data_IF_286257716318
#
_entry.id   IF_286257716318
#
_cell.length_a   1.000
_cell.length_b   1.000
_cell.length_c   1.000
_cell.angle_alpha   90.00
_cell.angle_beta   90.00
_cell.angle_gamma   90.00
#
_symmetry.space_group_name_H-M   'P 1'
#
loop_
_entity.id
_entity.type
_entity.pdbx_description
1 polymer ?
#
# COMPACT_ATOMS: atom_id res chain seq x y z
N UNK A 1 -7.71 21.01 3.52
CA UNK A 1 -6.34 20.58 2.88
C UNK A 1 -6.53 19.38 3.66
N UNK A 2 -6.26 19.40 5.09
CA UNK A 2 -6.17 17.99 5.99
C UNK A 2 -7.07 17.43 5.59
N UNK A 3 -8.71 17.77 5.31
CA UNK A 3 -9.35 17.22 4.98
C UNK A 3 -9.53 16.22 3.40
N UNK A 4 -8.62 16.33 3.24
CA UNK A 4 -8.51 16.06 1.23
C UNK A 4 -8.00 14.47 1.49
N UNK A 5 -7.16 14.07 2.60
CA UNK A 5 -6.63 12.95 3.28
C UNK A 5 -7.75 11.88 3.25
N UNK A 6 -8.56 12.10 4.34
CA UNK A 6 -9.66 11.51 5.10
C UNK A 6 -10.87 11.12 3.59
N UNK A 7 -10.80 11.85 2.59
CA UNK A 7 -11.70 11.88 1.21
C UNK A 7 -10.86 10.81 0.24
N UNK A 8 -9.31 10.68 0.23
CA UNK A 8 -8.48 9.92 -0.50
C UNK A 8 -8.56 8.61 -0.21
N UNK A 9 -8.54 8.42 1.50
CA UNK A 9 -7.83 7.29 2.01
C UNK A 9 -9.26 6.29 1.75
N UNK A 10 -9.35 5.07 1.37
CA UNK A 10 -10.58 3.77 1.53
C UNK A 10 -11.10 4.36 3.39
N UNK A 11 -12.00 3.90 3.23
CA UNK A 11 -12.91 3.35 4.54
C UNK A 11 -12.46 2.27 5.45
N UNK A 12 -12.41 1.96 6.71
CA UNK A 12 -12.10 0.69 7.16
C UNK A 12 -12.53 -0.69 6.57
N UNK A 13 -14.10 -0.45 6.24
CA UNK A 13 -14.95 -1.51 6.21
C UNK A 13 -14.49 -1.85 4.82
N UNK A 14 -14.12 -0.82 3.45
CA UNK A 14 -13.63 -0.93 2.18
C UNK A 14 -12.35 -2.19 2.06
N UNK A 15 -11.48 -1.15 2.87
CA UNK A 15 -10.48 -2.13 3.15
C UNK A 15 -10.79 -3.70 3.55
N UNK A 16 -11.04 -3.90 4.38
CA UNK A 16 -11.72 -5.46 4.57
C UNK A 16 -12.63 -6.44 3.86
N UNK A 17 -13.22 -5.27 3.17
CA UNK A 17 -13.40 -6.15 1.60
C UNK A 17 -12.64 -6.60 0.82
N UNK A 18 -12.09 -5.18 0.48
CA UNK A 18 -10.68 -5.63 -0.17
C UNK A 18 -9.50 -6.74 0.12
N UNK A 19 -9.75 -7.16 1.20
CA UNK A 19 -8.66 -8.11 2.05
C UNK A 19 -7.30 -7.56 2.14
N UNK A 20 -7.75 -6.36 2.28
CA UNK A 20 -6.43 -5.63 2.71
C UNK A 20 -5.67 -6.25 4.48
N UNK A 21 -6.23 -6.82 4.65
CA UNK A 21 -6.38 -7.89 6.65
C UNK A 21 -5.53 -8.68 5.96
N UNK A 22 -5.44 -9.36 5.01
CA UNK A 22 -5.01 -10.89 5.13
C UNK A 22 -3.27 -10.37 4.96
N UNK A 23 -2.73 -11.33 5.60
CA UNK A 23 -1.09 -11.41 5.17
C UNK A 23 -0.40 -12.67 4.67
N UNK A 24 0.74 -12.89 5.30
CA UNK A 24 1.28 -14.19 4.55
C UNK A 24 1.01 -15.20 5.98
N UNK A 25 1.22 -16.57 5.45
CA UNK A 25 1.17 -17.74 6.41
C UNK A 25 2.11 -17.40 7.60
N UNK A 26 1.54 -18.19 8.51
CA UNK A 26 2.50 -17.72 9.66
C UNK A 26 4.05 -18.46 9.78
N UNK A 27 4.44 -18.88 8.77
CA UNK A 27 5.71 -19.33 8.79
C UNK A 27 6.33 -18.37 7.99
N UNK A 28 5.98 -17.63 6.88
CA UNK A 28 6.49 -16.40 6.41
C UNK A 28 6.36 -15.14 7.05
N UNK A 29 7.68 -14.93 8.37
CA UNK A 29 7.49 -13.63 9.00
C UNK A 29 8.53 -12.78 9.28
N UNK A 30 8.64 -11.61 9.09
CA UNK A 30 9.94 -10.92 9.60
C UNK A 30 9.29 -10.10 10.83
N UNK A 31 10.23 -10.09 12.11
CA UNK A 31 9.93 -9.79 13.22
C UNK A 31 9.87 -8.60 13.48
N UNK A 32 10.23 -7.42 12.63
CA UNK A 32 10.20 -5.82 12.46
C UNK A 32 8.30 -5.88 11.77
N UNK A 33 7.74 -6.93 11.42
CA UNK A 33 6.26 -6.82 11.11
C UNK A 33 5.32 -6.63 12.17
N UNK A 34 5.96 -7.39 13.69
CA UNK A 34 4.83 -7.93 14.73
C UNK A 34 3.65 -6.57 14.73
N UNK A 35 4.41 -5.89 15.07
CA UNK A 35 3.68 -4.52 15.54
C UNK A 35 2.25 -3.96 14.53
N UNK A 36 2.37 -4.52 13.30
CA UNK A 36 1.48 -4.16 12.47
C UNK A 36 0.58 -5.45 12.08
N UNK A 37 0.80 -6.82 12.98
CA UNK A 37 -0.09 -7.83 12.99
C UNK A 37 -1.02 -7.74 14.01
N UNK A 38 -2.28 -7.90 13.91
CA UNK A 38 -3.24 -7.86 14.58
C UNK A 38 -3.82 -9.00 15.43
N UNK A 39 -3.49 -10.38 14.54
CA UNK A 39 -4.03 -11.65 15.13
C UNK A 39 -3.45 -12.59 14.45
N UNK A 40 -3.39 -14.00 14.39
CA UNK A 40 -3.39 -15.40 13.55
C UNK A 40 -4.45 -15.98 13.25
N UNK A 41 -4.85 -16.33 12.55
CA UNK A 41 -6.32 -17.03 12.05
C UNK A 41 -6.04 -18.04 10.61
N UNK A 42 -6.04 -19.23 10.91
CA UNK A 42 -6.33 -20.09 9.94
C UNK A 42 -5.07 -20.22 9.58
N UNK A 43 -3.87 -20.01 10.58
CA UNK A 43 -2.08 -19.96 10.00
C UNK A 43 -2.03 -18.83 9.04
N UNK A 44 -3.06 -17.88 9.50
CA UNK A 44 -2.36 -16.56 7.97
C UNK A 44 -2.12 -14.88 9.66
N UNK A 45 -1.31 -14.78 9.03
CA UNK A 45 -1.41 -13.31 9.76
C UNK A 45 -2.49 -12.62 9.63
N UNK A 46 -2.69 -11.78 10.23
CA UNK A 46 -4.17 -10.81 10.33
C UNK A 46 -3.57 -9.11 10.27
N UNK A 47 -3.16 -8.60 9.63
CA UNK A 47 -2.52 -6.89 9.62
C UNK A 47 -3.41 -5.90 10.04
N UNK A 48 -3.20 -5.20 10.88
CA UNK A 48 -3.63 -4.35 11.40
C UNK A 48 -4.38 -3.22 10.84
N UNK A 49 -5.25 -3.35 10.67
CA UNK A 49 -6.01 -2.22 9.21
C UNK A 49 -5.82 -0.86 9.91
N UNK A 50 -5.97 -0.74 11.15
CA UNK A 50 -6.03 1.02 11.85
C UNK A 50 -4.52 1.18 11.35
N UNK A 51 -3.62 0.45 11.66
CA UNK A 51 -2.05 0.13 11.31
C UNK A 51 -1.64 0.74 9.69
N UNK A 52 -2.74 0.03 8.78
CA UNK A 52 -2.25 0.26 7.93
C UNK A 52 -3.09 1.46 7.04
N UNK A 53 -4.27 2.15 7.98
CA UNK A 53 -4.53 3.27 7.68
C UNK A 53 -3.45 4.83 8.32
N UNK A 54 -2.87 4.37 8.91
CA UNK A 54 -2.05 5.34 9.68
C UNK A 54 -1.00 5.57 8.70
N UNK A 55 -0.36 4.16 8.26
CA UNK A 55 0.95 4.29 7.42
C UNK A 55 0.76 4.37 6.22
N UNK A 56 -0.72 5.01 5.61
CA UNK A 56 -1.15 5.14 4.44
C UNK A 56 -0.96 6.62 4.25
N UNK A 57 -1.52 7.23 5.43
CA UNK A 57 -1.59 8.38 5.39
C UNK A 57 -0.18 9.40 5.26
N UNK A 58 0.64 9.24 6.30
CA UNK A 58 2.56 9.18 6.46
C UNK A 58 2.68 8.69 4.54
N UNK A 59 2.62 8.35 3.85
CA UNK A 59 2.98 7.47 2.81
C UNK A 59 2.44 8.56 1.66
N UNK A 60 1.42 8.90 1.85
CA UNK A 60 0.71 9.79 0.69
C UNK A 60 1.31 11.01 1.07
N UNK A 61 1.57 11.89 2.15
CA UNK A 61 2.34 12.87 2.69
C UNK A 61 3.33 12.65 2.05
N UNK A 62 4.54 11.69 2.29
CA UNK A 62 5.32 11.72 1.98
C UNK A 62 5.50 11.59 -0.27
N UNK A 63 4.48 10.97 -0.49
CA UNK A 63 4.60 11.20 -1.78
C UNK A 63 4.27 12.57 -2.44
N UNK A 64 3.10 13.17 -2.34
CA UNK A 64 3.18 14.71 -2.12
C UNK A 64 4.27 15.74 -1.82
N UNK A 65 5.09 15.60 -0.71
CA UNK A 65 6.40 16.17 -0.75
C UNK A 65 7.30 15.91 -1.88
N UNK A 66 7.65 14.81 -2.62
CA UNK A 66 8.26 14.43 -3.51
C UNK A 66 7.94 15.17 -4.70
N UNK A 67 6.75 14.77 -4.99
CA UNK A 67 5.62 15.88 -6.35
C UNK A 67 6.10 17.48 -6.28
N UNK A 68 5.59 17.68 -5.18
CA UNK A 68 5.71 18.91 -5.13
C UNK A 68 7.08 19.73 -5.35
N UNK A 69 8.20 19.33 -4.95
CA UNK A 69 9.59 19.27 -5.19
C UNK A 69 10.19 18.75 -6.74
N UNK A 70 9.32 18.72 -7.41
CA UNK A 70 9.49 18.19 -9.02
C UNK A 70 10.29 16.68 -8.93
N UNK A 71 10.08 15.99 -8.01
CA UNK A 71 10.53 14.94 -7.56
C UNK A 71 10.24 13.58 -8.59
N UNK A 72 10.87 12.24 -9.03
CA UNK A 72 10.09 11.50 -9.43
C UNK A 72 10.14 10.28 -8.98
N UNK A 73 9.15 9.64 -9.29
CA UNK A 73 8.57 7.84 -8.33
C UNK A 73 8.81 6.63 -9.74
N UNK A 74 9.43 6.09 -9.39
CA UNK A 74 9.74 4.62 -9.69
C UNK A 74 8.41 3.96 -9.14
N UNK A 75 7.44 3.63 -10.30
CA UNK A 75 6.56 2.64 -9.81
C UNK A 75 6.93 1.79 -10.02
N UNK A 76 6.83 0.12 -8.91
CA UNK A 76 7.01 -1.19 -9.07
C UNK A 76 5.73 -1.91 -8.57
N UNK A 77 5.40 -2.51 -10.19
CA UNK A 77 4.56 -3.61 -10.28
C UNK A 77 4.72 -4.93 -10.28
N UNK A 78 4.64 -5.50 -9.27
CA UNK A 78 5.44 -6.91 -8.89
C UNK A 78 4.04 -7.81 -8.63
N UNK A 79 2.82 -7.35 -8.53
CA UNK A 79 1.82 -8.55 -8.35
C UNK A 79 1.38 -8.36 -9.61
N UNK A 80 0.67 -9.15 -10.36
CA UNK A 80 -0.03 -9.53 -11.59
C UNK A 80 -1.54 -8.62 -10.80
N UNK A 81 -2.10 -8.98 -9.33
CA UNK A 81 -3.52 -8.04 -9.38
C UNK A 81 -3.07 -6.44 -9.12
N UNK A 82 -1.71 -6.01 -9.21
CA UNK A 82 -1.61 -4.43 -9.60
C UNK A 82 -1.29 -4.10 -10.69
N UNK A 83 -0.60 -5.06 -11.33
CA UNK A 83 -0.30 -4.61 -12.88
C UNK A 83 -1.03 -3.40 -13.37
N UNK A 84 -1.99 -3.51 -14.04
CA UNK A 84 -2.90 -2.64 -14.75
C UNK A 84 -2.67 -2.02 -13.72
N UNK A 85 -2.98 -1.50 -12.73
CA UNK A 85 -3.42 -0.08 -12.33
C UNK A 85 -2.28 0.91 -11.83
N UNK A 86 -1.12 0.05 -11.86
CA UNK A 86 -0.02 0.80 -11.85
C UNK A 86 0.78 1.38 -12.57
N UNK A 87 0.78 0.66 -13.87
CA UNK A 87 0.93 0.79 -15.04
C UNK A 87 -0.21 2.73 -15.78
N UNK A 88 -1.26 1.96 -15.67
CA UNK A 88 -2.08 3.17 -15.53
C UNK A 88 -2.10 4.61 -14.74
N UNK A 89 -1.85 4.64 -13.69
CA UNK A 89 -1.52 5.42 -12.89
C UNK A 89 0.25 6.18 -13.41
N UNK A 90 0.95 5.27 -13.64
CA UNK A 90 2.51 5.88 -14.33
C UNK A 90 2.58 6.49 -15.43
N UNK A 91 1.35 6.31 -16.26
CA UNK A 91 1.39 6.85 -17.63
C UNK A 91 0.66 8.22 -17.35
N UNK A 92 -0.26 8.35 -16.12
CA UNK A 92 -1.22 9.42 -16.10
C UNK A 92 -0.23 10.54 -15.61
N UNK A 93 0.39 10.00 -14.58
CA UNK A 93 1.95 10.80 -14.20
C UNK A 93 3.00 11.21 -15.00
N UNK A 94 3.01 10.96 -15.91
CA UNK A 94 4.73 11.05 -17.11
C UNK A 94 5.62 10.30 -15.97
N UNK A 95 5.53 9.18 -15.49
CA UNK A 95 6.36 8.67 -14.36
C UNK A 95 6.78 7.14 -14.43
N UNK A 96 8.24 7.03 -14.87
CA UNK A 96 8.36 5.60 -14.89
C UNK A 96 8.36 4.54 -14.07
N UNK A 97 8.07 3.08 -14.62
CA UNK A 97 7.27 2.31 -13.88
C UNK A 97 8.25 0.70 -14.53
N UNK A 98 8.12 -0.11 -13.41
CA UNK A 98 8.47 -1.74 -13.78
C UNK A 98 7.70 -2.57 -13.45
N UNK A 99 7.14 -3.53 -14.46
CA UNK A 99 6.22 -4.68 -14.34
C UNK A 99 7.07 -5.98 -14.41
N UNK A 100 5.91 -6.50 -13.96
CA UNK A 100 6.69 -8.10 -14.65
C UNK A 100 7.26 -9.05 -13.77
N UNK A 101 8.76 -8.17 -13.24
CA UNK A 101 9.77 -8.75 -12.51
C UNK A 101 10.69 -7.45 -11.58
N UNK A 102 10.90 -7.92 -10.72
CA UNK A 102 12.05 -7.06 -9.78
C UNK A 102 13.24 -7.28 -10.64
N UNK A 103 14.08 -6.10 -10.49
CA UNK A 103 15.26 -5.52 -11.12
C UNK A 103 16.48 -6.50 -10.62
#
# INVERSE_FOLDING_TARGET
MIDNFQQILPSYEDMLLAGVHYGRKKTVRHPKMDPFIYALKDSIHLINVLKVEEELKKTIEFLKKIKESGGMILWAALSKQSESKIVEIADLLNMPYIKNRWL
#
